data_IF_837565472967
#
_entry.id   IF_837565472967
#
_cell.length_a   1.000
_cell.length_b   1.000
_cell.length_c   1.000
_cell.angle_alpha   90.00
_cell.angle_beta   90.00
_cell.angle_gamma   90.00
#
_symmetry.space_group_name_H-M   'P 1'
#
loop_
_entity.id
_entity.type
_entity.pdbx_description
1 polymer ?
#
# COMPACT_ATOMS: atom_id res chain seq x y z
N UNK A 1 -17.12 -23.20 4.71
CA UNK A 1 -17.49 -21.79 3.76
C UNK A 1 -15.87 -21.45 3.43
N UNK A 2 -15.88 -21.15 2.09
CA UNK A 2 -14.77 -20.56 1.25
C UNK A 2 -14.55 -19.26 1.01
N UNK A 3 -13.79 -18.16 1.56
CA UNK A 3 -13.96 -16.82 1.03
C UNK A 3 -13.30 -16.80 -0.63
N UNK A 4 -13.50 -15.77 -1.03
CA UNK A 4 -12.42 -15.45 -2.19
C UNK A 4 -12.16 -13.83 -2.21
N UNK A 5 -11.15 -13.07 -2.07
CA UNK A 5 -10.80 -12.06 -2.31
C UNK A 5 -10.33 -11.43 -3.86
N UNK A 6 -11.31 -10.85 -4.14
CA UNK A 6 -10.80 -10.10 -5.55
C UNK A 6 -10.85 -8.53 -5.75
N UNK A 7 -10.72 -8.08 -6.58
CA UNK A 7 -11.04 -6.55 -6.92
C UNK A 7 -12.28 -6.35 -7.58
N UNK A 8 -13.11 -5.24 -7.30
CA UNK A 8 -13.97 -5.43 -8.20
C UNK A 8 -14.69 -3.34 -7.84
N UNK A 9 -15.23 -3.26 -9.02
CA UNK A 9 -15.29 -1.49 -9.39
C UNK A 9 -16.99 -1.42 -8.99
N UNK A 10 -17.23 -0.40 -8.28
CA UNK A 10 -18.23 0.53 -7.82
C UNK A 10 -18.49 1.10 -8.90
N UNK A 11 -19.47 0.77 -9.60
CA UNK A 11 -19.84 1.61 -11.07
C UNK A 11 -20.56 3.02 -10.46
N UNK A 12 -20.96 4.19 -11.10
CA UNK A 12 -21.87 4.96 -11.07
C UNK A 12 -23.13 5.08 -10.51
N UNK A 13 -24.24 4.16 -11.13
CA UNK A 13 -24.98 2.82 -10.84
C UNK A 13 -25.44 2.48 -9.52
N UNK A 14 -23.76 2.61 -8.57
CA UNK A 14 -23.93 2.05 -7.27
C UNK A 14 -24.10 0.37 -7.48
N UNK A 15 -23.55 -0.29 -8.82
CA UNK A 15 -23.40 -1.28 -8.81
C UNK A 15 -22.15 -2.15 -8.86
N UNK A 16 -21.64 -3.40 -8.57
CA UNK A 16 -20.15 -4.00 -8.29
C UNK A 16 -20.78 -4.62 -9.70
N UNK A 17 -19.26 -4.36 -10.07
CA UNK A 17 -18.77 -4.95 -10.96
C UNK A 17 -17.60 -5.77 -11.02
N UNK A 18 -17.19 -7.11 -11.06
CA UNK A 18 -16.27 -7.72 -10.69
C UNK A 18 -15.22 -7.46 -11.73
N UNK A 19 -14.10 -7.22 -11.68
CA UNK A 19 -12.92 -7.47 -12.55
C UNK A 19 -12.27 -8.67 -13.33
N UNK A 20 -12.64 -10.01 -12.44
CA UNK A 20 -12.74 -11.03 -12.95
C UNK A 20 -13.47 -12.06 -12.56
N UNK A 21 -13.87 -13.44 -13.50
CA UNK A 21 -14.32 -14.07 -13.08
C UNK A 21 -14.65 -14.83 -11.83
N UNK A 22 -15.34 -14.98 -11.00
CA UNK A 22 -14.97 -16.06 -9.85
C UNK A 22 -14.74 -17.90 -10.22
N UNK A 23 -14.94 -18.12 -11.44
CA UNK A 23 -14.47 -19.24 -11.83
C UNK A 23 -15.64 -20.76 -11.55
N UNK A 24 -16.59 -20.11 -10.87
CA UNK A 24 -17.96 -21.03 -10.58
C UNK A 24 -18.31 -21.57 -11.76
N UNK A 25 -18.63 -23.06 -12.24
CA UNK A 25 -19.35 -23.72 -13.12
C UNK A 25 -21.15 -23.71 -13.10
N UNK A 26 -21.06 -23.70 -11.81
CA UNK A 26 -22.62 -23.54 -11.33
C UNK A 26 -23.41 -22.40 -10.68
N UNK A 27 -24.69 -21.62 -11.18
CA UNK A 27 -25.51 -21.08 -10.53
C UNK A 27 -25.57 -20.90 -9.16
N UNK A 28 -25.44 -20.23 -8.06
CA UNK A 28 -25.40 -20.07 -6.16
C UNK A 28 -25.62 -19.30 -6.02
N UNK A 29 -26.04 -18.81 -4.77
CA UNK A 29 -26.43 -17.72 -4.12
C UNK A 29 -25.12 -17.43 -2.98
N UNK A 30 -24.49 -16.31 -3.09
CA UNK A 30 -23.14 -15.80 -2.29
C UNK A 30 -23.64 -14.76 -1.72
N UNK A 31 -23.05 -14.82 -0.20
CA UNK A 31 -22.44 -13.79 0.46
C UNK A 31 -21.69 -12.78 0.01
N UNK A 32 -21.78 -11.68 -0.09
CA UNK A 32 -20.66 -10.37 -0.50
C UNK A 32 -20.30 -9.68 0.55
N UNK A 33 -18.83 -9.34 0.89
CA UNK A 33 -18.12 -8.38 1.90
C UNK A 33 -17.96 -7.23 1.21
N UNK A 34 -18.25 -6.28 1.22
CA UNK A 34 -17.46 -5.04 0.28
C UNK A 34 -16.84 -4.06 1.43
N UNK A 35 -15.11 -4.20 1.18
CA UNK A 35 -14.64 -3.24 1.43
C UNK A 35 -14.09 -2.13 1.10
N UNK A 36 -14.51 -0.87 1.75
CA UNK A 36 -14.60 0.56 0.96
C UNK A 36 -12.76 0.74 2.32
N UNK A 37 -12.38 1.32 1.19
CA UNK A 37 -10.99 2.17 1.74
C UNK A 37 -11.61 3.30 2.34
N UNK A 38 -11.13 3.85 3.27
CA UNK A 38 -11.82 5.38 3.79
C UNK A 38 -10.35 6.28 3.32
N UNK A 39 -10.61 6.66 2.36
CA UNK A 39 -10.27 7.80 1.39
C UNK A 39 -9.92 9.11 2.03
N UNK A 40 -10.47 8.99 2.96
CA UNK A 40 -10.34 10.39 3.19
C UNK A 40 -10.06 11.02 5.12
N UNK A 41 -9.41 9.66 5.82
CA UNK A 41 -8.71 9.63 7.23
C UNK A 41 -7.31 9.84 6.64
N UNK A 42 -7.07 10.98 6.07
CA UNK A 42 -5.41 11.50 6.28
C UNK A 42 -5.14 11.04 7.33
N UNK A 43 -4.38 9.99 7.69
CA UNK A 43 -3.58 9.55 8.77
C UNK A 43 -2.47 10.79 9.01
N UNK A 44 -2.48 11.33 10.14
CA UNK A 44 -1.85 12.46 9.99
C UNK A 44 -0.40 12.25 10.62
N UNK A 45 -0.26 10.87 10.98
CA UNK A 45 1.29 10.37 10.85
C UNK A 45 1.98 9.58 9.70
N UNK A 46 0.89 9.73 8.35
CA UNK A 46 1.21 9.32 6.99
C UNK A 46 2.29 10.38 6.62
N UNK A 47 3.19 9.78 6.09
CA UNK A 47 4.58 10.80 5.10
C UNK A 47 4.10 10.98 3.55
N UNK A 48 4.13 12.36 3.27
CA UNK A 48 3.24 11.95 1.61
C UNK A 48 4.93 11.29 0.79
N UNK A 49 3.63 10.88 -0.59
CA UNK A 49 4.14 9.55 -0.85
C UNK A 49 5.18 10.48 -1.51
N UNK A 50 5.06 11.69 -2.22
CA UNK A 50 6.07 13.21 -2.64
C UNK A 50 7.35 12.97 -2.12
N UNK A 51 7.34 13.21 -0.85
CA UNK A 51 8.49 13.44 -0.10
C UNK A 51 8.84 11.81 0.30
N UNK A 52 8.39 10.71 0.23
CA UNK A 52 8.88 8.96 0.54
C UNK A 52 10.05 9.02 -1.29
N UNK A 53 8.94 9.58 -2.11
CA UNK A 53 9.94 9.32 -3.52
C UNK A 53 11.17 10.23 -3.64
N UNK A 54 10.75 11.45 -2.80
CA UNK A 54 12.38 12.44 -2.89
C UNK A 54 13.56 11.47 -2.46
N UNK A 55 12.65 11.13 -0.80
CA UNK A 55 13.84 10.32 -0.46
C UNK A 55 14.50 9.26 -1.10
N UNK A 56 13.86 8.47 -1.69
CA UNK A 56 13.99 7.33 -1.91
C UNK A 56 15.35 7.75 -3.14
N UNK A 57 15.00 8.75 -4.10
CA UNK A 57 16.30 9.22 -5.02
C UNK A 57 17.43 9.41 -4.39
N UNK A 58 17.44 10.51 -3.53
CA UNK A 58 18.67 10.94 -2.72
C UNK A 58 18.94 9.62 -2.24
N UNK A 59 18.83 8.94 -1.50
CA UNK A 59 19.57 8.02 -0.69
C UNK A 59 20.18 6.85 -2.14
N UNK A 60 19.31 6.75 -3.19
CA UNK A 60 20.05 6.38 -4.10
C UNK A 60 20.94 6.80 -4.58
N UNK A 61 21.03 8.33 -5.38
CA UNK A 61 21.73 8.93 -5.39
C UNK A 61 22.96 9.00 -4.99
N UNK A 62 22.72 9.04 -3.19
CA UNK A 62 24.49 9.33 -1.99
C UNK A 62 25.03 8.04 -2.20
N UNK A 63 23.85 6.65 -2.13
CA UNK A 63 24.74 5.22 -2.17
C UNK A 63 25.64 4.98 -3.41
N UNK A 64 25.21 5.62 -5.10
CA UNK A 64 25.80 5.18 -6.27
C UNK A 64 27.00 6.65 -5.96
N UNK A 65 27.12 7.76 -5.27
CA UNK A 65 28.61 8.48 -5.70
C UNK A 65 28.83 7.96 -4.40
N UNK A 66 28.69 7.29 -3.24
CA UNK A 66 29.46 7.13 -2.68
C UNK A 66 29.24 8.21 -0.89
N UNK A 67 28.46 8.98 -1.08
CA UNK A 67 28.13 9.75 0.12
C UNK A 67 27.21 8.86 1.14
N UNK A 68 27.88 7.98 1.38
CA UNK A 68 27.37 6.92 2.37
C UNK A 68 28.20 6.99 3.90
N UNK A 69 27.03 6.77 5.28
CA UNK A 69 27.77 6.58 6.38
C UNK A 69 27.77 4.90 6.33
N UNK A 70 28.89 4.32 7.27
CA UNK A 70 29.14 3.09 7.14
C UNK A 70 28.31 2.99 8.82
N UNK A 71 27.49 1.79 8.54
CA UNK A 71 26.43 1.71 9.59
C UNK A 71 27.14 1.06 11.25
N UNK A 72 28.65 1.04 11.05
CA UNK A 72 29.01 1.03 12.48
C UNK A 72 29.07 2.61 13.10
N UNK A 73 29.28 3.14 12.29
CA UNK A 73 29.12 4.60 12.37
C UNK A 73 27.71 5.74 12.96
N UNK A 74 26.88 4.94 12.46
CA UNK A 74 25.92 5.57 12.04
C UNK A 74 25.15 6.15 13.41
N UNK A 75 25.89 5.46 14.56
CA UNK A 75 25.52 5.62 15.93
C UNK A 75 26.15 6.10 16.50
N UNK A 76 27.87 6.51 16.16
CA UNK A 76 28.07 7.68 17.22
C UNK A 76 27.83 9.03 17.52
N UNK A 77 27.41 9.39 18.22
CA UNK A 77 27.36 10.57 18.96
C UNK A 77 25.59 10.51 18.95
N UNK A 78 24.96 9.57 18.68
CA UNK A 78 23.58 9.16 19.84
C UNK A 78 23.40 8.65 20.88
N UNK A 79 23.67 9.40 21.89
CA UNK A 79 23.54 8.82 23.29
C UNK A 79 22.36 8.12 23.24
N UNK A 80 22.41 6.55 24.07
CA UNK A 80 21.69 5.61 23.78
C UNK A 80 20.87 5.88 25.31
N UNK A 81 20.89 6.92 26.21
CA UNK A 81 20.16 6.93 27.72
C UNK A 81 18.39 6.72 27.65
#
# INVERSE_FOLDING_TARGET
>A
MKAIETTATINESGQLTLDKSLGFIKPQRVRVIVLLSEDDETDPDETPTEVVIEGIRQGLHEALTGQTLPLSEMWSGIDAE
#
